data_IF_783313353222
#
_entry.id   IF_783313353222
#
_cell.length_a   1.000
_cell.length_b   1.000
_cell.length_c   1.000
_cell.angle_alpha   90.00
_cell.angle_beta   90.00
_cell.angle_gamma   90.00
#
_symmetry.space_group_name_H-M   'P 1'
#
loop_
_entity.id
_entity.type
_entity.pdbx_description
1 polymer ?
#
# COMPACT_ATOMS: atom_id res chain seq x y z
N UNK A 1 8.55 17.97 -21.54
CA UNK A 1 8.62 18.11 -20.50
C UNK A 1 8.19 17.17 -19.47
N UNK A 2 8.71 16.64 -19.03
CA UNK A 2 8.97 15.55 -18.35
C UNK A 2 7.62 15.73 -17.03
N UNK A 3 7.32 16.56 -17.24
CA UNK A 3 6.69 17.12 -15.87
C UNK A 3 5.21 16.01 -15.50
N UNK A 4 4.94 15.22 -16.91
CA UNK A 4 4.01 14.39 -16.65
C UNK A 4 3.95 13.72 -15.65
N UNK A 5 5.11 13.12 -15.17
CA UNK A 5 5.56 12.26 -14.21
C UNK A 5 5.21 12.41 -12.73
N UNK A 6 5.49 13.92 -13.00
CA UNK A 6 5.32 14.51 -11.77
C UNK A 6 4.18 14.83 -11.55
N UNK A 7 3.14 15.34 -12.43
CA UNK A 7 2.39 16.12 -12.79
C UNK A 7 0.96 15.36 -11.68
N UNK A 8 0.91 13.80 -11.69
CA UNK A 8 0.49 12.98 -11.19
C UNK A 8 0.84 13.44 -9.63
N UNK A 9 1.92 13.43 -9.31
CA UNK A 9 2.09 13.63 -7.96
C UNK A 9 1.82 15.26 -7.65
N UNK A 10 2.24 16.26 -8.73
CA UNK A 10 1.64 17.61 -8.25
C UNK A 10 0.34 17.65 -7.90
N UNK A 11 -0.98 16.86 -8.51
CA UNK A 11 -2.13 16.65 -8.52
C UNK A 11 -2.74 16.00 -7.29
N UNK A 12 -1.66 15.74 -6.26
CA UNK A 12 -1.77 15.24 -5.03
C UNK A 12 -2.65 14.05 -4.73
N UNK A 13 -2.79 12.90 -5.93
CA UNK A 13 -2.60 12.04 -6.14
C UNK A 13 -1.76 10.77 -5.59
N UNK A 14 -1.73 10.32 -4.35
CA UNK A 14 -0.50 9.26 -3.77
C UNK A 14 -0.83 7.94 -4.70
N UNK A 15 0.37 7.43 -4.58
CA UNK A 15 0.62 6.25 -5.45
C UNK A 15 0.62 5.31 -4.35
N UNK A 16 -0.17 3.88 -4.39
CA UNK A 16 -0.05 2.84 -3.66
C UNK A 16 0.82 1.97 -4.98
N UNK A 17 1.54 1.08 -4.14
CA UNK A 17 2.08 0.00 -4.62
C UNK A 17 1.27 -1.73 -4.02
N UNK A 18 0.84 -2.15 -4.95
CA UNK A 18 0.31 -3.45 -4.64
C UNK A 18 1.35 -4.87 -5.08
N UNK A 19 2.04 -5.34 -3.95
CA UNK A 19 2.94 -6.50 -4.65
C UNK A 19 1.83 -7.43 -3.98
N UNK A 20 1.81 -8.59 -5.05
CA UNK A 20 0.90 -9.53 -5.08
C UNK A 20 1.36 -10.52 -5.87
N UNK A 21 0.54 -11.63 -5.72
CA UNK A 21 1.01 -12.56 -6.75
C UNK A 21 -0.65 -12.91 -7.33
N UNK A 22 -1.57 -12.46 -6.79
CA UNK A 22 -2.41 -12.52 -7.07
C UNK A 22 -3.41 -11.28 -7.93
N UNK A 23 -3.32 -11.28 -8.92
CA UNK A 23 -4.24 -10.52 -10.08
C UNK A 23 -5.39 -9.85 -9.58
N UNK A 24 -6.17 -10.70 -8.98
CA UNK A 24 -7.96 -10.31 -7.97
C UNK A 24 -7.62 -9.09 -7.17
N UNK A 25 -6.67 -9.35 -6.23
CA UNK A 25 -6.56 -8.68 -5.06
C UNK A 25 -5.88 -6.95 -6.03
N UNK A 26 -5.12 -6.93 -6.85
CA UNK A 26 -4.88 -5.66 -7.64
C UNK A 26 -5.72 -5.49 -8.40
N UNK A 27 -6.43 -6.30 -8.68
CA UNK A 27 -7.79 -5.40 -9.38
C UNK A 27 -8.45 -4.98 -8.08
N UNK A 28 -8.96 -5.35 -7.09
CA UNK A 28 -9.60 -5.20 -5.83
C UNK A 28 -9.60 -3.84 -5.44
N UNK A 29 -7.92 -3.69 -5.41
CA UNK A 29 -7.61 -2.21 -4.33
C UNK A 29 -7.61 -1.29 -5.34
N UNK A 30 -7.31 -2.22 -7.13
CA UNK A 30 -7.24 -0.68 -8.02
C UNK A 30 -9.24 0.42 -7.56
N UNK A 31 -9.78 -1.22 -7.89
CA UNK A 31 -11.10 -0.52 -7.49
C UNK A 31 -11.67 0.07 -6.32
N UNK A 32 -11.30 -0.59 -4.85
CA UNK A 32 -11.50 0.67 -4.08
C UNK A 32 -10.67 1.03 -4.13
N UNK A 33 -9.78 1.84 -4.52
CA UNK A 33 -8.95 3.38 -4.17
C UNK A 33 -9.33 3.48 -5.62
N UNK A 34 -10.43 3.57 -6.15
CA UNK A 34 -10.55 4.27 -7.36
C UNK A 34 -10.62 5.80 -6.87
N UNK A 35 -10.07 7.01 -7.52
CA UNK A 35 -10.62 8.52 -7.25
C UNK A 35 -9.75 8.58 -5.73
N UNK A 36 -9.18 8.50 -5.33
CA UNK A 36 -8.53 8.68 -3.90
C UNK A 36 -6.65 8.04 -4.04
N UNK A 37 -6.40 7.10 -5.41
CA UNK A 37 -4.73 7.17 -5.06
C UNK A 37 -4.78 6.71 -6.44
N UNK A 38 -3.72 6.70 -7.12
CA UNK A 38 -2.80 5.52 -8.01
C UNK A 38 -2.69 4.43 -7.57
N UNK A 39 -3.13 2.81 -8.38
CA UNK A 39 -2.81 1.74 -7.98
C UNK A 39 -1.56 1.50 -8.90
N UNK A 40 -0.60 1.21 -8.22
CA UNK A 40 0.85 0.15 -9.49
C UNK A 40 0.53 -1.48 -9.10
N UNK A 41 0.53 -1.86 -9.59
CA UNK A 41 0.40 -3.99 -9.07
C UNK A 41 1.91 -4.32 -9.44
N UNK A 42 2.43 -5.06 -8.76
CA UNK A 42 3.87 -5.47 -9.06
C UNK A 42 3.58 -6.82 -8.24
N UNK A 43 4.46 -7.87 -9.39
CA UNK A 43 4.20 -9.46 -9.03
C UNK A 43 5.53 -9.58 -7.60
N UNK A 44 4.39 -10.44 -6.95
CA UNK A 44 5.75 -10.76 -5.78
C UNK A 44 6.89 -11.46 -6.46
N UNK A 45 7.56 -11.93 -5.33
CA UNK A 45 8.92 -12.66 -5.28
C UNK A 45 9.70 -11.91 -6.33
N UNK A 46 9.89 -10.81 -6.68
CA UNK A 46 10.63 -10.75 -8.31
C UNK A 46 11.67 -9.81 -7.49
N UNK A 47 12.42 -10.08 -6.29
CA UNK A 47 13.91 -9.64 -5.76
C UNK A 47 13.45 -8.48 -4.93
N UNK A 48 14.16 -7.35 -4.72
CA UNK A 48 14.36 -7.05 -3.68
C UNK A 48 13.25 -5.82 -3.76
N UNK A 49 12.47 -6.34 -2.50
CA UNK A 49 10.88 -5.25 -2.56
C UNK A 49 11.60 -4.14 -2.01
N UNK A 50 12.29 -4.50 -1.18
CA UNK A 50 12.44 -2.80 -0.07
C UNK A 50 13.21 -1.99 -1.43
N UNK A 51 14.36 -2.60 -2.19
CA UNK A 51 14.84 -1.31 -3.01
C UNK A 51 13.77 -1.08 -4.07
N UNK A 52 13.33 -2.07 -4.32
CA UNK A 52 12.26 -1.14 -5.24
C UNK A 52 11.22 -0.02 -4.60
N UNK A 53 10.54 -0.25 -3.61
CA UNK A 53 9.81 0.40 -3.54
C UNK A 53 10.24 1.91 -2.76
N UNK A 54 11.88 1.76 -2.29
CA UNK A 54 12.73 2.87 -2.50
C UNK A 54 12.91 3.92 -3.56
N UNK A 55 12.57 3.11 -4.48
CA UNK A 55 13.10 4.05 -5.88
C UNK A 55 11.54 4.36 -6.33
N UNK A 56 10.51 3.91 -5.87
CA UNK A 56 9.20 3.82 -6.00
C UNK A 56 8.50 4.99 -5.40
N UNK A 57 8.79 5.14 -3.96
CA UNK A 57 8.32 5.95 -2.66
C UNK A 57 7.03 5.97 -3.41
N UNK A 58 6.22 5.10 -2.71
CA UNK A 58 4.86 4.84 -2.61
C UNK A 58 4.41 5.52 -1.30
N UNK A 59 2.97 6.36 -1.35
CA UNK A 59 2.33 6.39 -0.09
C UNK A 59 1.98 5.36 0.77
N UNK A 60 1.19 4.71 0.37
CA UNK A 60 0.78 3.14 0.80
C UNK A 60 1.64 2.23 0.23
N UNK A 61 1.60 0.87 0.59
CA UNK A 61 2.07 -0.35 -0.02
C UNK A 61 0.66 -1.61 0.72
N UNK A 62 0.75 -2.21 -0.98
CA UNK A 62 -0.81 -3.73 0.50
C UNK A 62 0.11 -4.74 -0.71
N UNK A 63 0.14 -5.49 0.55
CA UNK A 63 0.96 -7.26 -0.03
C UNK A 63 0.45 -7.89 0.73
N UNK A 64 0.24 -9.05 0.22
CA UNK A 64 -0.55 -10.43 0.70
C UNK A 64 0.01 -11.82 1.30
N UNK A 65 1.51 -11.30 1.30
CA UNK A 65 2.51 -12.87 1.49
C UNK A 65 3.10 -11.95 3.04
N UNK A 66 3.53 -12.98 4.13
CA UNK A 66 4.75 -12.72 5.44
C UNK A 66 6.18 -12.13 4.45
N UNK A 67 6.29 -12.95 3.30
CA UNK A 67 7.20 -12.25 3.03
C UNK A 67 7.76 -10.97 2.75
N UNK A 68 6.73 -10.80 1.67
CA UNK A 68 6.80 -9.18 0.91
C UNK A 68 6.20 -8.49 2.19
N UNK A 69 5.83 -8.46 3.26
CA UNK A 69 5.25 -8.09 4.14
C UNK A 69 6.12 -7.46 4.96
N UNK A 70 7.29 -8.47 5.32
CA UNK A 70 8.74 -7.62 5.61
C UNK A 70 9.43 -7.13 5.00
N UNK A 71 9.79 -7.39 3.99
CA UNK A 71 10.47 -6.62 3.10
C UNK A 71 9.82 -4.56 3.18
N UNK A 72 8.53 -4.96 2.92
CA UNK A 72 8.06 -3.57 2.62
C UNK A 72 7.95 -2.72 3.55
N UNK A 73 8.22 -4.09 4.90
CA UNK A 73 7.73 -2.86 6.38
C UNK A 73 9.01 -1.99 7.12
N UNK A 74 10.10 -2.44 5.80
CA UNK A 74 11.51 -2.09 6.45
C UNK A 74 11.63 -0.18 5.73
N UNK A 75 10.78 -0.32 4.13
CA UNK A 75 10.29 0.59 3.49
C UNK A 75 9.68 1.77 4.18
N UNK A 76 8.75 1.24 4.56
CA UNK A 76 7.30 1.51 5.07
C UNK A 76 8.05 2.29 6.61
N UNK A 77 8.86 2.14 7.60
CA UNK A 77 9.49 2.79 8.18
C UNK A 77 9.96 3.58 8.81
N UNK A 78 11.35 3.47 7.15
CA UNK A 78 12.11 4.36 6.54
C UNK A 78 11.43 5.84 5.93
N UNK A 79 10.50 5.39 5.44
CA UNK A 79 9.58 6.43 4.63
C UNK A 79 8.37 7.01 4.93
N UNK A 80 8.03 6.48 5.92
CA UNK A 80 6.97 6.94 6.71
C UNK A 80 5.97 6.63 6.47
N UNK A 81 5.15 5.65 5.67
CA UNK A 81 4.56 4.77 4.36
C UNK A 81 3.68 4.11 5.52
N UNK A 82 2.41 3.95 4.75
CA UNK A 82 1.61 3.03 5.36
C UNK A 82 1.58 1.60 5.21
N UNK A 83 1.65 0.36 5.70
CA UNK A 83 1.46 -0.65 4.72
C UNK A 83 0.48 -1.50 5.58
N UNK A 84 -0.17 -2.34 4.40
CA UNK A 84 -1.27 -2.96 4.50
C UNK A 84 -1.27 -4.43 4.14
N UNK A 85 -1.19 -5.35 5.43
CA UNK A 85 -0.92 -6.51 4.88
C UNK A 85 -2.38 -7.31 4.49
N UNK A 86 -2.79 -7.71 3.62
CA UNK A 86 -3.77 -8.62 3.40
C UNK A 86 -3.94 -10.18 3.58
N UNK A 87 -4.24 -10.57 4.88
CA UNK A 87 -3.97 -11.90 4.40
C UNK A 87 -5.72 -13.20 4.06
N UNK A 88 -5.55 -13.35 2.87
CA UNK A 88 -6.63 -13.75 2.28
C UNK A 88 -7.02 -15.07 2.21
N UNK A 89 -5.94 -15.85 3.25
CA UNK A 89 -6.24 -17.26 3.83
C UNK A 89 -6.98 -17.08 5.78
N UNK A 90 -6.38 -15.83 5.85
CA UNK A 90 -6.95 -15.73 7.35
C UNK A 90 -7.88 -14.82 7.29
N UNK A 91 -8.40 -14.08 5.90
CA UNK A 91 -9.36 -13.14 6.16
C UNK A 91 -9.25 -11.91 6.91
N UNK A 92 -7.90 -11.84 6.71
CA UNK A 92 -7.69 -10.53 7.83
C UNK A 92 -7.15 -9.23 7.58
N UNK A 93 -6.58 -8.06 8.05
CA UNK A 93 -6.16 -6.93 7.36
C UNK A 93 -4.98 -6.95 8.59
N UNK A 94 -3.82 -6.38 8.24
CA UNK A 94 -2.88 -6.10 9.48
C UNK A 94 -2.49 -4.64 8.53
N UNK A 95 -2.35 -3.29 9.77
CA UNK A 95 -1.76 -2.17 9.28
C UNK A 95 -0.41 -1.64 10.08
N UNK A 96 0.70 -1.68 9.48
CA UNK A 96 1.69 -0.81 9.74
C UNK A 96 2.02 0.61 9.80
N UNK A 97 1.48 1.06 10.54
CA UNK A 97 1.52 2.89 10.58
C UNK A 97 2.47 3.41 11.50
N UNK A 98 3.13 4.40 10.92
CA UNK A 98 4.14 4.85 12.26
C UNK A 98 4.91 4.24 13.45
N UNK A 99 5.68 2.95 12.09
CA UNK A 99 6.28 2.23 13.09
C UNK A 99 5.67 0.91 14.21
N UNK A 100 4.67 1.05 13.70
CA UNK A 100 3.56 0.03 14.48
C UNK A 100 2.69 -0.75 13.71
N UNK A 101 2.80 -2.07 14.06
CA UNK A 101 1.52 -3.36 13.57
C UNK A 101 0.17 -2.89 14.25
N UNK A 102 -0.99 -2.96 13.52
CA UNK A 102 -2.20 -3.41 14.49
C UNK A 102 -2.92 -4.17 13.55
N UNK A 103 -3.72 -4.88 14.44
CA UNK A 103 -4.47 -6.15 13.57
C UNK A 103 -5.93 -4.98 13.90
N UNK A 104 -6.86 -5.15 12.58
CA UNK A 104 -7.67 -4.55 12.17
C UNK A 104 -8.76 -5.58 12.31
N UNK A 105 -9.22 -5.65 13.89
CA UNK A 105 -10.01 -6.71 14.79
C UNK A 105 -11.38 -7.06 14.19
N UNK A 106 -12.32 -5.83 13.18
CA UNK A 106 -13.41 -6.88 12.78
C UNK A 106 -13.58 -7.13 11.77
N UNK A 107 -12.41 -7.49 11.17
CA UNK A 107 -12.37 -8.25 10.77
C UNK A 107 -12.07 -8.96 8.73
N UNK A 108 -12.58 -8.76 8.40
CA UNK A 108 -12.60 -9.02 6.88
C UNK A 108 -11.37 -8.36 6.07
N UNK A 109 -11.01 -9.10 4.94
CA UNK A 109 -10.32 -7.82 3.92
C UNK A 109 -10.99 -7.84 3.17
N UNK A 110 -11.92 -7.11 3.14
CA UNK A 110 -12.70 -6.94 2.36
C UNK A 110 -12.30 -5.41 1.60
N UNK A 111 -12.68 -5.32 0.18
CA UNK A 111 -12.13 -3.68 -0.73
C UNK A 111 -12.62 -2.55 0.33
N UNK A 112 -13.36 -2.67 0.70
CA UNK A 112 -13.92 -1.12 1.93
C UNK A 112 -13.10 -1.40 2.72
N UNK A 113 -12.68 -2.40 3.83
CA UNK A 113 -11.53 -2.04 4.72
C UNK A 113 -10.36 -1.62 4.08
N UNK A 114 -9.58 -2.22 2.89
CA UNK A 114 -8.58 -2.22 2.01
C UNK A 114 -8.71 -0.45 2.28
N UNK A 115 -9.72 -0.04 1.39
CA UNK A 115 -9.84 1.43 1.00
C UNK A 115 -9.53 2.51 2.18
N UNK A 116 -10.21 1.88 3.76
CA UNK A 116 -10.52 2.64 4.54
C UNK A 116 -8.71 2.82 5.52
N UNK A 117 -8.23 1.59 5.01
CA UNK A 117 -7.04 1.61 5.87
C UNK A 117 -6.27 2.24 5.00
N UNK A 118 -6.25 2.12 3.91
CA UNK A 118 -4.77 2.99 2.99
C UNK A 118 -5.43 4.44 3.40
N UNK A 119 -6.74 4.75 2.91
CA UNK A 119 -7.58 6.03 3.12
C UNK A 119 -7.10 6.62 4.49
N UNK A 120 -6.69 6.07 5.62
CA UNK A 120 -6.52 6.67 6.78
C UNK A 120 -5.06 6.76 6.64
N UNK A 121 -4.48 5.96 6.39
CA UNK A 121 -2.85 6.16 6.45
C UNK A 121 -2.49 7.07 5.47
N UNK A 122 -2.62 7.62 4.31
CA UNK A 122 -2.97 8.38 3.45
C UNK A 122 -3.42 9.91 4.24
N UNK A 123 -4.26 10.03 4.43
CA UNK A 123 -4.29 11.19 4.55
C UNK A 123 -3.91 11.56 6.20
N UNK A 124 -3.35 10.92 7.34
CA UNK A 124 -2.74 11.05 7.84
C UNK A 124 -1.12 11.66 7.66
N UNK A 125 -0.81 11.19 6.68
CA UNK A 125 0.79 11.63 6.11
C UNK A 125 0.49 12.70 5.68
N UNK A 126 -0.69 13.18 4.83
CA UNK A 126 -0.88 14.30 4.27
C UNK A 126 -1.10 15.31 5.31
N UNK A 127 -1.54 15.02 6.53
CA UNK A 127 -2.23 16.10 7.40
C UNK A 127 -1.06 16.42 8.25
N UNK A 128 0.32 15.91 8.59
CA UNK A 128 1.36 16.22 8.87
C UNK A 128 2.29 17.16 8.29
N UNK A 129 2.34 17.27 6.99
CA UNK A 129 2.88 18.53 6.51
C UNK A 129 1.89 19.63 6.25
#
# INVERSE_FOLDING_TARGET
MNAEARTATDSGIPLVAVVSSYPLLAEAVEGALEGIAEVRAFPAGQGDTADFLRLLQPAAVVVDSPEEAEAAAEFAREARATLVHVSLREDRLRLLHAGRWQNLSDGSASPERIRSAVAAGIYLRGVRT
#
